data_IF_865104860556
#
_entry.id   IF_865104860556
#
_cell.length_a   1.000
_cell.length_b   1.000
_cell.length_c   1.000
_cell.angle_alpha   90.00
_cell.angle_beta   90.00
_cell.angle_gamma   90.00
#
_symmetry.space_group_name_H-M   'P 1'
#
loop_
_entity.id
_entity.type
_entity.pdbx_description
1 polymer ?
#
# COMPACT_ATOMS: atom_id res chain seq x y z
N UNK A 1 -71.19 -15.64 74.24
CA UNK A 1 -70.19 -15.06 73.58
C UNK A 1 -70.41 -16.56 72.50
N UNK A 2 -69.95 -16.93 70.81
CA UNK A 2 -69.61 -17.94 70.32
C UNK A 2 -70.80 -19.21 70.37
N UNK A 3 -70.99 -19.24 69.13
CA UNK A 3 -70.92 -20.69 68.50
C UNK A 3 -71.97 -20.94 67.29
N UNK A 4 -71.05 -21.08 66.20
CA UNK A 4 -71.47 -22.21 65.21
C UNK A 4 -72.27 -21.68 64.00
N UNK A 5 -70.68 -21.39 62.61
CA UNK A 5 -70.80 -21.62 61.11
C UNK A 5 -72.15 -22.55 60.99
N UNK A 6 -72.62 -22.11 59.68
CA UNK A 6 -72.82 -23.25 58.88
C UNK A 6 -72.88 -22.52 57.34
N UNK A 7 -72.57 -23.41 56.33
CA UNK A 7 -71.89 -23.28 55.19
C UNK A 7 -73.00 -23.53 54.80
N UNK A 8 -73.35 -22.80 53.31
CA UNK A 8 -74.10 -24.27 52.36
C UNK A 8 -74.26 -22.88 51.16
N UNK A 9 -73.61 -23.29 49.95
CA UNK A 9 -73.22 -23.94 48.64
C UNK A 9 -74.50 -23.57 47.76
N UNK A 10 -73.95 -22.98 46.78
CA UNK A 10 -73.85 -23.91 45.64
C UNK A 10 -73.37 -22.57 44.24
N UNK A 11 -72.66 -22.77 43.40
CA UNK A 11 -73.07 -22.52 41.94
C UNK A 11 -71.90 -22.31 41.13
N UNK A 12 -70.90 -22.75 40.41
CA UNK A 12 -70.49 -22.45 39.31
C UNK A 12 -69.03 -22.19 39.01
N UNK A 13 -68.60 -23.58 38.63
CA UNK A 13 -66.94 -23.72 38.24
C UNK A 13 -66.86 -23.61 36.99
N UNK A 14 -65.93 -22.92 36.90
CA UNK A 14 -64.66 -22.33 35.92
C UNK A 14 -63.71 -20.97 36.34
N UNK A 15 -62.74 -22.11 35.97
CA UNK A 15 -61.61 -21.10 36.10
C UNK A 15 -61.02 -19.91 34.92
N UNK A 16 -60.65 -18.90 35.62
CA UNK A 16 -59.50 -18.17 34.31
C UNK A 16 -59.01 -17.13 35.13
N UNK A 17 -57.90 -17.36 35.36
CA UNK A 17 -56.99 -16.04 35.86
C UNK A 17 -56.20 -14.76 35.44
N UNK A 18 -57.47 -14.18 36.35
CA UNK A 18 -57.02 -13.06 35.48
C UNK A 18 -55.81 -12.36 36.63
N UNK A 19 -54.40 -12.68 36.32
CA UNK A 19 -52.88 -12.54 35.97
C UNK A 19 -53.28 -10.84 36.17
N UNK A 20 -52.81 -9.81 37.60
CA UNK A 20 -52.52 -9.01 37.30
C UNK A 20 -51.29 -8.51 36.86
N UNK A 21 -50.95 -8.36 35.66
CA UNK A 21 -50.12 -7.75 34.88
C UNK A 21 -49.47 -6.76 35.70
N UNK A 22 -48.37 -6.64 36.32
CA UNK A 22 -47.75 -5.38 36.53
C UNK A 22 -47.02 -5.36 35.00
N UNK A 23 -47.15 -3.84 34.68
CA UNK A 23 -46.98 -3.45 33.27
C UNK A 23 -45.58 -3.01 33.45
N UNK A 24 -44.07 -3.71 33.93
CA UNK A 24 -42.90 -3.85 33.93
C UNK A 24 -42.58 -2.93 32.29
N UNK A 25 -42.37 -1.21 32.40
CA UNK A 25 -42.16 -0.74 30.76
C UNK A 25 -40.60 -1.33 30.81
N UNK A 26 -40.84 -2.52 29.95
CA UNK A 26 -39.44 -3.13 29.23
C UNK A 26 -38.57 -2.41 28.55
N UNK A 27 -37.61 -1.26 28.75
CA UNK A 27 -36.93 -0.70 28.08
C UNK A 27 -36.20 -1.43 27.65
N UNK A 28 -36.78 -1.36 26.22
CA UNK A 28 -35.79 -2.18 25.23
C UNK A 28 -34.55 -0.77 24.54
N UNK A 29 -33.67 -1.07 25.28
CA UNK A 29 -32.45 -0.90 24.47
C UNK A 29 -32.32 -1.43 23.71
N UNK A 30 -32.39 -0.99 22.39
CA UNK A 30 -32.32 -1.25 21.11
C UNK A 30 -30.91 -0.64 20.77
N UNK A 31 -29.67 -2.16 21.24
CA UNK A 31 -28.60 -2.05 20.36
C UNK A 31 -28.41 -2.29 19.07
N UNK A 32 -28.79 -1.09 18.14
CA UNK A 32 -28.72 -1.32 16.50
C UNK A 32 -27.14 -1.05 16.86
N UNK A 33 -26.42 -1.96 17.11
CA UNK A 33 -25.37 -2.43 16.00
C UNK A 33 -25.33 -2.48 15.13
N UNK A 34 -25.20 -1.53 13.91
CA UNK A 34 -24.83 -2.03 12.73
C UNK A 34 -23.42 -2.31 12.04
N UNK A 35 -23.74 -3.68 12.36
CA UNK A 35 -22.41 -4.22 11.78
C UNK A 35 -22.38 -4.04 9.99
N UNK A 36 -21.49 -3.02 9.83
CA UNK A 36 -22.01 -2.73 8.64
C UNK A 36 -20.54 -3.90 7.55
N UNK A 37 -21.04 -4.40 6.82
CA UNK A 37 -20.14 -5.43 6.25
C UNK A 37 -18.91 -4.57 5.48
N UNK A 38 -17.99 -4.15 5.90
CA UNK A 38 -16.94 -3.30 4.73
C UNK A 38 -16.44 -4.65 3.60
N UNK A 39 -17.62 -3.69 2.57
CA UNK A 39 -17.32 -4.35 1.25
C UNK A 39 -15.76 -4.12 0.51
N UNK A 40 -15.17 -5.00 -0.02
CA UNK A 40 -13.93 -4.57 -0.94
C UNK A 40 -14.02 -3.53 -2.17
N UNK A 41 -13.89 -2.54 -1.61
CA UNK A 41 -13.52 -1.58 -2.79
C UNK A 41 -13.18 0.15 -2.63
N UNK A 42 -12.33 0.81 -3.38
CA UNK A 42 -12.04 2.08 -2.98
C UNK A 42 -13.11 2.88 -2.62
N UNK A 43 -14.42 2.24 -2.43
CA UNK A 43 -15.86 3.08 -1.91
C UNK A 43 -16.33 2.50 -0.33
N UNK A 44 -15.66 1.59 -0.30
CA UNK A 44 -15.61 1.11 1.83
C UNK A 44 -15.52 2.18 2.36
N UNK A 45 -16.00 2.09 3.32
CA UNK A 45 -15.73 3.19 4.34
C UNK A 45 -14.68 3.51 5.41
N UNK A 46 -13.99 2.05 5.12
CA UNK A 46 -12.81 1.94 4.91
C UNK A 46 -11.89 1.82 4.09
N UNK A 47 -11.67 2.68 3.52
CA UNK A 47 -11.06 2.41 2.15
C UNK A 47 -9.65 2.33 2.54
N UNK A 48 -9.33 0.74 1.50
CA UNK A 48 -7.76 0.46 1.31
C UNK A 48 -7.53 -0.06 0.35
N UNK A 49 -6.10 0.65 0.10
CA UNK A 49 -5.64 0.45 -1.60
C UNK A 49 -4.71 0.06 -1.14
N UNK A 50 -3.95 -1.09 -2.15
CA UNK A 50 -2.53 -1.25 -2.51
C UNK A 50 -1.57 -0.02 -3.27
N UNK A 51 -0.90 0.58 -2.75
CA UNK A 51 0.07 1.71 -3.71
C UNK A 51 1.03 0.84 -4.42
N UNK A 52 1.89 0.08 -3.83
CA UNK A 52 2.95 -0.47 -4.10
C UNK A 52 2.89 -2.25 -4.14
N UNK A 53 3.16 -2.76 -5.06
CA UNK A 53 3.53 -4.42 -5.11
C UNK A 53 4.94 -5.07 -5.00
N UNK A 54 6.00 -3.81 -4.85
CA UNK A 54 7.66 -4.10 -5.63
C UNK A 54 7.72 -3.15 -4.24
N UNK A 55 8.87 -4.00 -3.20
CA UNK A 55 9.60 -3.83 -1.88
C UNK A 55 11.10 -3.61 -2.15
N UNK A 56 11.51 -2.90 -2.57
CA UNK A 56 12.89 -2.43 -2.57
C UNK A 56 13.99 -3.42 -1.73
N UNK A 57 14.65 -4.26 -1.35
CA UNK A 57 14.98 -4.75 0.07
C UNK A 57 16.18 -4.18 0.60
N UNK A 58 15.84 -3.88 1.74
CA UNK A 58 16.24 -3.06 2.82
C UNK A 58 15.78 -1.83 2.67
N UNK A 59 14.83 -1.21 2.30
CA UNK A 59 13.98 0.13 2.10
C UNK A 59 12.92 0.00 2.53
N UNK A 60 12.25 1.14 3.25
CA UNK A 60 10.96 1.03 3.87
C UNK A 60 10.49 1.80 2.46
N UNK A 61 9.21 1.11 2.13
CA UNK A 61 8.19 1.63 1.06
C UNK A 61 6.71 0.71 1.72
N UNK A 62 5.63 2.78 0.89
CA UNK A 62 4.77 2.43 1.02
C UNK A 62 3.70 1.67 0.52
N UNK A 63 3.56 0.72 1.00
CA UNK A 63 2.68 -0.81 -0.11
C UNK A 63 1.16 -0.44 0.14
N UNK A 64 0.86 0.02 1.43
CA UNK A 64 -0.89 0.31 1.72
C UNK A 64 -1.36 1.51 1.74
N UNK A 65 -2.81 2.69 1.19
CA UNK A 65 -2.73 3.70 1.74
C UNK A 65 -4.40 3.27 2.61
N UNK A 66 -4.27 3.29 3.73
CA UNK A 66 -5.64 3.65 4.77
C UNK A 66 -6.72 5.17 4.54
N UNK A 67 -8.18 5.04 4.15
CA UNK A 67 -8.80 6.07 3.89
C UNK A 67 -9.85 6.36 4.98
N UNK A 68 -9.63 7.20 5.50
CA UNK A 68 -11.12 6.94 6.13
C UNK A 68 -12.37 8.16 5.38
N UNK A 69 -13.26 7.23 4.52
CA UNK A 69 -14.64 7.51 4.29
C UNK A 69 -15.42 7.61 4.73
N UNK A 70 -16.01 7.35 6.46
CA UNK A 70 -16.68 7.25 7.05
C UNK A 70 -17.13 8.95 7.17
N UNK A 71 -18.16 9.37 7.37
CA UNK A 71 -18.87 10.77 7.82
C UNK A 71 -18.36 11.56 9.56
N UNK A 72 -17.74 10.29 9.65
CA UNK A 72 -17.27 11.00 10.94
C UNK A 72 -15.74 10.68 11.60
N UNK A 73 -15.17 10.96 12.15
CA UNK A 73 -13.68 11.14 12.54
C UNK A 73 -13.77 9.45 12.92
N UNK A 74 -12.42 8.89 12.76
CA UNK A 74 -12.05 7.32 13.04
C UNK A 74 -11.25 7.43 14.06
N UNK A 75 -11.29 6.92 15.14
CA UNK A 75 -10.21 5.93 16.22
C UNK A 75 -9.89 4.58 15.76
N UNK A 76 -8.79 4.55 14.62
CA UNK A 76 -8.28 3.28 14.10
C UNK A 76 -6.99 2.60 14.70
N UNK A 77 -7.58 1.48 15.28
CA UNK A 77 -5.57 0.47 15.57
C UNK A 77 -5.78 -0.44 14.89
N UNK A 78 -4.15 -1.01 14.51
CA UNK A 78 -4.00 -1.86 13.55
C UNK A 78 -3.19 -2.98 14.00
N UNK A 79 -3.66 -4.28 14.27
CA UNK A 79 -2.70 -5.22 14.83
C UNK A 79 -2.22 -6.05 13.40
N UNK A 80 -1.11 -6.37 13.46
CA UNK A 80 -0.07 -7.16 13.09
C UNK A 80 -0.09 -8.55 12.96
N UNK A 81 -1.07 -9.26 12.09
CA UNK A 81 -1.33 -10.99 12.68
C UNK A 81 -0.61 -11.46 12.24
N UNK A 82 0.44 -11.24 10.76
CA UNK A 82 1.22 -12.34 10.19
C UNK A 82 2.25 -11.31 9.72
N UNK A 83 3.91 -11.82 9.58
CA UNK A 83 4.81 -11.51 9.51
C UNK A 83 5.88 -11.63 8.61
N UNK A 84 5.56 -13.10 8.16
CA UNK A 84 6.09 -14.86 7.53
C UNK A 84 7.49 -13.95 6.82
N UNK A 85 6.83 -13.20 5.68
CA UNK A 85 8.11 -12.54 4.97
C UNK A 85 8.30 -10.89 4.92
N UNK A 86 7.92 -10.25 5.72
CA UNK A 86 8.28 -8.59 6.06
C UNK A 86 8.94 -8.41 7.88
N UNK A 87 9.86 -7.82 7.37
CA UNK A 87 10.30 -7.49 8.79
C UNK A 87 10.11 -6.89 9.66
N UNK A 88 9.69 -5.41 9.00
CA UNK A 88 9.02 -4.20 9.68
C UNK A 88 7.71 -3.72 9.00
N UNK A 89 6.61 -4.07 9.78
CA UNK A 89 5.33 -2.64 9.28
C UNK A 89 5.60 -1.66 10.14
N UNK A 90 5.33 -0.43 9.44
CA UNK A 90 5.19 0.70 10.25
C UNK A 90 4.18 1.67 9.76
N UNK A 91 3.48 2.41 10.53
CA UNK A 91 2.37 3.11 10.00
C UNK A 91 2.82 4.63 10.05
N UNK A 92 2.69 5.91 9.56
CA UNK A 92 3.03 7.09 9.48
C UNK A 92 2.33 7.87 9.75
N UNK A 93 1.30 7.72 10.71
CA UNK A 93 0.35 8.63 10.85
C UNK A 93 0.46 8.68 12.56
N UNK A 94 -0.38 9.73 13.00
CA UNK A 94 -0.28 9.30 14.85
C UNK A 94 -2.16 9.38 15.31
N UNK A 95 -2.65 9.69 13.98
CA UNK A 95 -3.81 9.22 14.09
C UNK A 95 -4.11 7.49 14.19
N UNK A 96 -3.16 6.77 13.78
CA UNK A 96 -3.80 5.50 13.64
C UNK A 96 -2.56 4.62 14.73
N UNK A 97 -2.92 3.91 15.77
CA UNK A 97 -1.48 3.05 16.63
C UNK A 97 -1.55 1.81 16.01
N UNK A 98 -0.54 1.02 16.14
CA UNK A 98 -0.08 -0.22 16.06
C UNK A 98 -0.42 -0.87 16.97
N UNK A 99 -1.51 -1.85 17.33
CA UNK A 99 -1.62 -2.36 18.74
C UNK A 99 -1.07 -3.86 18.35
N UNK A 100 -1.04 -4.46 19.99
CA UNK A 100 -1.17 -6.14 19.97
C UNK A 100 -2.07 -7.25 19.98
N UNK A 101 -3.36 -6.15 20.04
CA UNK A 101 -4.40 -7.07 19.91
C UNK A 101 -5.65 -5.49 19.95
N UNK A 102 -7.01 -6.26 19.80
CA UNK A 102 -7.69 -4.91 19.03
C UNK A 102 -8.59 -5.18 20.47
N UNK A 103 -7.94 -4.26 21.51
CA UNK A 103 -8.92 -4.11 22.89
C UNK A 103 -9.68 -2.60 22.10
N UNK A 104 -11.14 -3.43 22.70
CA UNK A 104 -12.00 -2.63 22.05
C UNK A 104 -12.22 -1.15 23.44
N UNK A 105 -11.58 0.29 22.77
CA UNK A 105 -12.02 0.99 23.17
C UNK A 105 -9.98 1.83 23.63
N UNK A 106 -9.11 2.59 22.99
CA UNK A 106 -8.51 3.87 24.01
C UNK A 106 -9.35 4.03 24.87
N UNK A 107 -9.61 3.87 26.15
CA UNK A 107 -9.81 4.83 27.09
C UNK A 107 -8.97 6.34 26.76
N UNK A 108 -9.72 6.98 26.36
CA UNK A 108 -9.29 8.29 26.07
C UNK A 108 -9.38 8.68 27.16
N UNK A 109 -7.64 9.34 27.92
CA UNK A 109 -7.46 10.42 28.98
C UNK A 109 -7.76 11.20 28.66
N UNK A 110 -8.28 11.83 27.77
CA UNK A 110 -8.55 13.16 27.44
C UNK A 110 -10.06 13.79 28.39
N UNK A 111 -9.50 14.28 29.25
CA UNK A 111 -10.21 15.34 30.33
C UNK A 111 -9.80 17.30 29.38
N UNK A 112 -10.62 17.05 28.38
CA UNK A 112 -10.49 18.31 27.29
C UNK A 112 -11.72 18.09 26.17
N UNK A 113 -12.62 19.31 26.66
CA UNK A 113 -13.60 19.50 25.63
C UNK A 113 -13.44 18.56 24.59
N UNK A 114 -14.47 17.87 23.98
CA UNK A 114 -14.36 17.04 22.67
C UNK A 114 -14.43 18.76 22.10
N UNK A 115 -13.30 18.67 21.18
CA UNK A 115 -13.12 19.77 19.87
C UNK A 115 -14.21 19.80 18.61
N UNK A 116 -14.78 20.26 19.00
CA UNK A 116 -15.62 20.01 17.77
C UNK A 116 -15.49 20.41 15.95
N UNK A 117 -14.05 20.47 16.04
CA UNK A 117 -13.19 20.53 14.66
C UNK A 117 -12.17 19.24 15.04
N UNK A 118 -12.34 18.22 14.00
CA UNK A 118 -11.66 17.07 14.05
C UNK A 118 -9.95 17.41 13.61
N UNK A 119 -9.47 18.36 12.97
CA UNK A 119 -8.62 18.65 12.65
C UNK A 119 -7.55 19.13 13.74
N UNK A 120 -8.33 19.03 15.00
CA UNK A 120 -7.72 19.49 15.85
C UNK A 120 -6.94 18.20 17.09
N UNK A 121 -7.83 16.51 16.28
CA UNK A 121 -7.69 16.19 17.48
C UNK A 121 -6.68 15.14 16.27
N UNK A 122 -5.09 15.12 16.84
CA UNK A 122 -3.94 14.08 15.89
C UNK A 122 -4.38 12.97 16.24
N UNK A 123 -4.91 12.38 16.97
CA UNK A 123 -5.44 10.77 17.81
C UNK A 123 -6.52 10.01 16.73
N UNK A 124 -7.14 11.12 16.20
CA UNK A 124 -8.08 10.30 15.04
C UNK A 124 -8.28 10.57 13.86
N UNK A 125 -8.41 9.73 12.37
CA UNK A 125 -8.38 10.11 11.44
C UNK A 125 -9.46 11.21 10.85
N UNK A 126 -9.47 12.06 10.63
CA UNK A 126 -10.60 12.84 10.10
C UNK A 126 -10.81 12.22 8.91
N UNK A 127 -12.75 12.53 8.25
CA UNK A 127 -13.29 12.10 6.92
C UNK A 127 -12.60 12.43 5.58
N UNK A 128 -12.29 11.81 5.22
CA UNK A 128 -11.13 12.28 3.92
C UNK A 128 -9.56 11.82 4.13
N UNK A 129 -9.09 11.63 5.43
CA UNK A 129 -7.81 11.33 6.02
C UNK A 129 -6.69 10.00 5.70
N UNK A 130 -5.87 10.37 5.57
CA UNK A 130 -4.95 8.54 4.94
C UNK A 130 -4.09 8.49 5.90
N UNK A 131 -3.59 7.16 5.74
CA UNK A 131 -2.75 7.10 6.43
C UNK A 131 -1.70 5.77 5.59
N UNK A 132 -0.71 5.60 5.66
CA UNK A 132 0.23 5.50 4.81
C UNK A 132 0.62 3.87 5.62
N UNK A 133 0.64 2.26 5.23
CA UNK A 133 1.32 1.29 5.96
C UNK A 133 2.60 0.94 5.06
N UNK A 134 3.86 1.34 5.46
CA UNK A 134 5.13 1.42 5.12
C UNK A 134 5.56 0.00 5.90
N UNK A 135 6.54 -1.33 4.67
CA UNK A 135 7.13 -2.55 5.13
C UNK A 135 8.53 -2.12 4.76
N UNK A 136 9.33 -3.09 5.44
CA UNK A 136 10.69 -3.16 5.13
C UNK A 136 10.73 -5.02 4.99
N UNK A 137 11.15 -5.32 4.12
CA UNK A 137 12.09 -6.99 3.70
C UNK A 137 13.17 -7.37 4.47
N UNK A 138 12.94 -7.99 4.99
CA UNK A 138 14.79 -9.13 5.12
C UNK A 138 15.32 -10.01 4.36
N UNK A 139 13.90 -10.44 3.57
CA UNK A 139 14.43 -11.68 2.41
C UNK A 139 14.06 -11.34 1.01
N UNK A 140 14.77 -11.73 -0.23
CA UNK A 140 14.20 -11.40 -1.64
C UNK A 140 13.22 -13.07 -1.84
N UNK A 141 12.07 -12.07 -2.46
CA UNK A 141 10.76 -12.95 -2.86
C UNK A 141 9.85 -12.22 -2.84
N UNK A 142 8.96 -13.52 -3.30
CA UNK A 142 7.48 -12.76 -2.36
C UNK A 142 7.20 -13.32 -1.10
N UNK A 143 6.26 -12.15 -0.40
CA UNK A 143 6.14 -12.09 0.88
C UNK A 143 4.80 -11.55 1.19
N UNK A 144 4.41 -12.23 2.06
CA UNK A 144 2.98 -11.85 2.74
C UNK A 144 2.97 -11.39 4.07
N UNK A 145 1.53 -10.42 3.98
CA UNK A 145 1.57 -9.81 6.06
C UNK A 145 0.12 -9.73 5.84
N UNK A 146 -0.55 -9.83 7.05
CA UNK A 146 -1.61 -9.82 7.71
C UNK A 146 -2.03 -8.21 8.32
N UNK A 147 -2.96 -7.71 8.15
CA UNK A 147 -3.37 -6.59 8.98
C UNK A 147 -5.15 -6.87 9.43
N UNK A 148 -4.80 -6.48 10.81
CA UNK A 148 -6.33 -6.78 11.57
C UNK A 148 -6.73 -5.11 11.81
N UNK A 149 -7.54 -4.49 11.34
CA UNK A 149 -8.40 -2.67 11.48
C UNK A 149 -9.38 -3.06 12.39
N UNK A 150 -9.40 -2.59 13.39
CA UNK A 150 -10.43 -2.33 14.56
C UNK A 150 -10.26 -0.98 14.96
N UNK A 151 -11.55 -0.42 15.30
CA UNK A 151 -12.43 0.82 15.12
C UNK A 151 -13.56 1.41 15.62
N UNK A 152 -14.12 2.21 15.89
CA UNK A 152 -14.83 3.54 15.54
C UNK A 152 -14.84 4.73 14.91
N UNK A 153 -16.08 4.89 14.09
CA UNK A 153 -16.41 5.89 13.57
C UNK A 153 -18.15 6.54 14.15
N UNK A 154 -18.21 7.07 14.92
CA UNK A 154 -19.61 7.59 15.29
C UNK A 154 -20.32 6.34 16.10
N UNK A 155 -21.26 6.06 15.13
CA UNK A 155 -22.03 4.92 15.63
C UNK A 155 -21.62 3.63 15.03
N UNK A 156 -20.44 3.66 13.91
CA UNK A 156 -20.37 2.60 12.87
C UNK A 156 -19.07 2.03 13.71
N UNK A 157 -18.81 0.68 13.61
CA UNK A 157 -17.41 0.07 14.22
C UNK A 157 -16.94 -0.84 13.20
N UNK A 158 -15.21 -0.60 12.82
CA UNK A 158 -14.61 -1.17 12.09
C UNK A 158 -14.01 -2.66 12.46
N UNK A 159 -14.35 -3.30 11.67
CA UNK A 159 -13.94 -4.82 12.19
C UNK A 159 -13.45 -5.53 10.85
N UNK A 160 -12.20 -5.56 10.88
CA UNK A 160 -11.81 -6.17 9.50
C UNK A 160 -10.30 -6.67 9.59
N UNK A 161 -10.27 -7.91 8.90
CA UNK A 161 -8.66 -8.40 8.73
C UNK A 161 -8.22 -8.67 7.40
N UNK A 162 -7.11 -8.26 6.58
CA UNK A 162 -6.83 -8.17 5.13
C UNK A 162 -4.96 -8.65 5.00
N UNK A 163 -5.28 -9.69 4.19
CA UNK A 163 -3.91 -10.20 3.93
C UNK A 163 -3.59 -9.27 2.84
N UNK A 164 -1.82 -8.91 2.32
CA UNK A 164 -1.83 -8.11 1.63
C UNK A 164 -0.25 -8.91 0.95
N UNK A 165 -0.21 -9.18 -0.40
CA UNK A 165 1.16 -9.81 -1.22
C UNK A 165 2.11 -8.61 -1.66
N UNK A 166 3.14 -8.93 -1.25
CA UNK A 166 4.17 -7.76 -1.67
C UNK A 166 5.72 -8.93 -2.83
N UNK A 167 6.06 -8.19 -3.37
CA UNK A 167 7.42 -8.88 -3.78
C UNK A 167 8.62 -8.07 -3.22
N UNK A 168 9.38 -8.31 -2.29
CA UNK A 168 10.94 -8.27 -2.07
C UNK A 168 11.70 -8.23 -3.60
N UNK A 169 12.39 -7.10 -3.49
CA UNK A 169 13.51 -7.02 -4.59
C UNK A 169 14.56 -6.49 -4.73
N UNK A 170 15.55 -6.99 -5.71
CA UNK A 170 16.77 -6.01 -5.12
C UNK A 170 16.82 -4.83 -5.60
N UNK A 171 17.04 -3.86 -5.07
CA UNK A 171 17.21 -2.41 -5.70
C UNK A 171 17.97 -2.08 -6.64
N UNK A 172 17.59 -1.19 -7.30
CA UNK A 172 18.59 -0.96 -8.26
C UNK A 172 19.28 0.37 -7.93
N UNK A 173 21.08 -0.08 -8.62
CA UNK A 173 21.79 0.57 -8.12
C UNK A 173 22.23 1.44 -9.08
N UNK A 174 22.03 1.22 -10.96
CA UNK A 174 22.16 2.31 -11.62
C UNK A 174 21.96 1.44 -12.83
N UNK A 175 22.01 2.94 -13.83
CA UNK A 175 22.52 2.03 -15.36
C UNK A 175 23.92 2.40 -15.60
N UNK A 176 24.25 1.20 -16.25
CA UNK A 176 25.16 1.20 -16.98
C UNK A 176 25.51 0.93 -18.39
N UNK A 177 26.22 2.07 -18.94
CA UNK A 177 26.70 2.43 -20.65
C UNK A 177 27.52 2.11 -21.48
N UNK A 178 27.70 0.33 -21.06
CA UNK A 178 28.76 0.33 -22.06
C UNK A 178 29.11 1.10 -23.38
N UNK A 179 30.22 1.75 -23.24
CA UNK A 179 30.65 2.16 -25.01
C UNK A 179 32.12 1.07 -25.16
N UNK A 180 31.80 0.75 -26.14
CA UNK A 180 33.19 0.29 -26.77
C UNK A 180 34.51 0.91 -26.43
N UNK A 181 35.17 0.00 -25.16
CA UNK A 181 36.22 0.64 -24.50
C UNK A 181 37.24 0.49 -25.89
N UNK A 182 37.95 2.00 -26.44
CA UNK A 182 39.40 2.56 -26.45
C UNK A 182 40.10 1.63 -27.89
N UNK A 183 39.85 0.86 -28.39
CA UNK A 183 40.47 0.19 -29.39
C UNK A 183 39.83 0.55 -30.78
N UNK A 184 40.74 1.61 -31.42
CA UNK A 184 40.41 1.82 -32.46
C UNK A 184 40.83 0.59 -33.34
N UNK A 185 39.70 -0.29 -33.84
CA UNK A 185 39.81 -1.09 -34.77
C UNK A 185 39.04 0.00 -36.42
N UNK A 186 40.59 0.10 -36.73
CA UNK A 186 40.47 0.45 -37.77
C UNK A 186 40.11 -0.54 -38.83
N UNK A 187 38.92 -0.98 -39.80
CA UNK A 187 38.65 -1.57 -40.63
C UNK A 187 37.63 -0.97 -41.14
N UNK A 188 37.92 -0.55 -42.29
CA UNK A 188 37.18 -0.50 -43.49
C UNK A 188 36.30 -1.92 -43.91
N UNK A 189 34.65 -1.32 -43.55
CA UNK A 189 33.83 -2.55 -43.69
C UNK A 189 32.71 -1.76 -42.94
N UNK A 190 31.66 -1.30 -44.27
CA UNK A 190 30.34 -1.45 -44.47
C UNK A 190 29.73 -0.65 -43.28
N UNK A 191 29.32 0.76 -42.93
CA UNK A 191 28.13 1.25 -42.72
C UNK A 191 27.57 0.97 -41.59
N UNK A 192 27.91 0.39 -40.81
CA UNK A 192 27.07 0.30 -39.34
C UNK A 192 27.28 0.60 -38.29
N UNK A 193 27.36 2.42 -38.42
CA UNK A 193 27.03 3.22 -37.34
C UNK A 193 26.47 2.99 -36.50
N UNK A 194 26.35 2.45 -35.12
CA UNK A 194 25.91 2.66 -33.69
C UNK A 194 25.74 0.94 -32.88
N UNK A 195 26.93 1.31 -32.23
CA UNK A 195 27.07 -0.15 -31.27
C UNK A 195 26.10 0.48 -30.27
N UNK A 196 24.94 0.09 -30.31
CA UNK A 196 23.97 0.24 -29.15
C UNK A 196 24.33 -0.82 -27.71
N UNK A 197 25.12 -1.50 -28.31
CA UNK A 197 25.32 -2.97 -27.38
C UNK A 197 25.91 -2.72 -26.30
N UNK A 198 25.14 -3.04 -25.09
CA UNK A 198 25.37 -3.48 -23.83
C UNK A 198 25.43 -2.02 -22.92
N UNK A 199 23.90 -1.64 -23.31
CA UNK A 199 23.33 -1.07 -21.89
C UNK A 199 22.89 -1.93 -20.94
N UNK A 200 22.80 -1.88 -19.42
CA UNK A 200 22.96 -2.44 -18.33
C UNK A 200 22.04 -1.88 -17.21
N UNK A 201 20.71 -2.17 -16.84
CA UNK A 201 20.13 -1.54 -15.56
C UNK A 201 21.02 -2.63 -14.70
N UNK A 202 21.16 -2.05 -13.54
CA UNK A 202 21.76 -2.95 -12.43
C UNK A 202 21.02 -2.85 -11.54
N UNK A 203 21.34 -3.52 -10.45
CA UNK A 203 20.85 -3.92 -8.65
C UNK A 203 21.95 -4.29 -7.91
N UNK A 204 21.86 -3.68 -6.78
CA UNK A 204 22.88 -3.83 -5.67
C UNK A 204 23.22 -5.04 -5.32
N UNK A 205 22.62 -6.22 -5.51
CA UNK A 205 23.76 -7.42 -5.34
C UNK A 205 23.92 -8.13 -6.96
N UNK A 206 23.69 -7.31 -7.70
CA UNK A 206 23.64 -7.88 -9.53
C UNK A 206 23.69 -9.19 -9.78
N UNK A 207 22.87 -10.29 -8.79
CA UNK A 207 22.09 -11.30 -9.12
C UNK A 207 20.82 -11.86 -9.23
N UNK A 208 20.10 -10.40 -9.23
CA UNK A 208 18.30 -10.60 -9.66
C UNK A 208 18.26 -10.51 -11.67
N UNK A 209 17.47 -11.68 -11.81
CA UNK A 209 17.05 -11.84 -12.90
C UNK A 209 15.74 -11.50 -13.30
N UNK A 210 15.24 -10.21 -12.32
CA UNK A 210 14.02 -10.06 -12.57
C UNK A 210 13.47 -9.10 -14.32
N UNK A 211 12.73 -8.94 -14.34
CA UNK A 211 11.83 -8.25 -15.46
C UNK A 211 11.79 -6.84 -14.98
N UNK A 212 11.69 -5.48 -15.55
CA UNK A 212 11.33 -4.41 -15.13
C UNK A 212 10.66 -3.45 -16.55
N UNK A 213 9.61 -2.75 -16.05
CA UNK A 213 9.57 -2.02 -16.89
C UNK A 213 10.10 -0.92 -17.66
N UNK A 214 11.17 -0.19 -18.36
CA UNK A 214 11.81 0.86 -18.76
C UNK A 214 11.59 1.36 -19.84
N UNK A 215 12.32 2.60 -19.54
CA UNK A 215 11.36 3.76 -21.25
C UNK A 215 13.28 3.94 -21.52
N UNK A 216 13.48 3.26 -22.68
CA UNK A 216 14.51 3.91 -23.46
C UNK A 216 14.33 4.96 -24.47
N UNK A 217 15.21 6.37 -23.68
CA UNK A 217 15.28 7.52 -24.95
C UNK A 217 16.66 7.12 -25.63
N UNK A 218 16.02 7.45 -26.84
CA UNK A 218 17.10 7.12 -27.85
C UNK A 218 17.01 8.37 -29.31
N UNK A 219 18.08 8.18 -29.67
CA UNK A 219 18.17 9.53 -31.56
C UNK A 219 17.58 8.71 -32.48
N UNK A 220 16.41 9.69 -33.04
CA UNK A 220 16.14 9.44 -33.83
C UNK A 220 17.28 9.35 -35.71
N UNK A 221 16.97 9.17 -36.68
CA UNK A 221 17.68 9.53 -37.81
C UNK A 221 17.19 10.92 -37.94
N UNK A 222 16.38 12.04 -37.18
CA UNK A 222 16.35 13.06 -37.47
C UNK A 222 17.55 13.92 -36.46
N UNK A 223 18.01 13.34 -35.12
CA UNK A 223 18.79 13.48 -33.94
C UNK A 223 17.57 14.20 -32.74
N UNK A 224 16.59 14.09 -33.10
CA UNK A 224 15.50 14.23 -32.23
C UNK A 224 15.19 12.94 -31.36
N UNK A 225 15.46 13.06 -29.73
CA UNK A 225 15.21 12.58 -29.08
C UNK A 225 13.32 11.59 -29.03
N UNK A 226 13.06 10.26 -29.17
CA UNK A 226 12.11 9.59 -28.73
C UNK A 226 12.13 8.83 -27.76
N UNK A 227 11.15 8.11 -26.94
CA UNK A 227 10.94 7.76 -26.02
C UNK A 227 10.79 6.03 -26.43
N UNK A 228 10.51 5.23 -26.33
CA UNK A 228 9.64 3.68 -26.23
C UNK A 228 10.07 2.93 -25.10
N UNK A 229 8.64 2.27 -24.44
CA UNK A 229 8.95 1.52 -23.22
C UNK A 229 8.91 0.32 -23.83
N UNK A 230 9.34 -0.48 -23.13
CA UNK A 230 9.35 -2.03 -22.74
C UNK A 230 9.76 -2.96 -22.04
N UNK A 231 9.73 -3.96 -21.68
CA UNK A 231 10.05 -4.96 -20.33
C UNK A 231 11.42 -5.94 -21.05
N UNK A 232 12.34 -5.43 -19.81
CA UNK A 232 13.66 -5.73 -20.00
C UNK A 232 14.29 -6.23 -18.51
N UNK A 233 15.15 -7.43 -18.81
CA UNK A 233 16.01 -7.96 -17.73
C UNK A 233 17.07 -7.04 -16.87
N UNK A 234 16.84 -7.03 -15.74
CA UNK A 234 18.30 -6.11 -15.21
C UNK A 234 19.08 -6.80 -15.34
N UNK A 235 20.42 -6.76 -14.65
CA UNK A 235 21.93 -7.24 -14.72
C UNK A 235 22.20 -7.48 -16.41
N UNK A 236 21.19 -7.40 -17.29
CA UNK A 236 21.33 -8.27 -18.83
C UNK A 236 21.48 -7.25 -19.74
N UNK A 237 22.70 -7.30 -21.05
CA UNK A 237 22.63 -6.74 -21.66
C UNK A 237 21.02 -5.82 -22.49
N UNK A 238 20.89 -4.65 -22.93
CA UNK A 238 19.58 -4.28 -22.84
C UNK A 238 19.62 -4.31 -24.81
N UNK A 239 18.37 -5.01 -25.22
CA UNK A 239 18.34 -5.56 -26.10
C UNK A 239 17.28 -4.30 -26.91
N UNK A 240 17.72 -3.15 -27.74
CA UNK A 240 16.57 -2.21 -28.63
C UNK A 240 15.54 -3.02 -28.85
N UNK A 241 15.06 -4.34 -29.45
CA UNK A 241 14.48 -4.69 -29.93
C UNK A 241 13.60 -5.41 -28.83
N UNK A 242 13.91 -4.85 -27.34
CA UNK A 242 12.61 -5.69 -26.27
C UNK A 242 11.98 -4.03 -26.35
N UNK A 243 12.41 -2.85 -26.84
CA UNK A 243 11.87 -1.67 -26.98
C UNK A 243 11.45 -1.47 -28.70
N UNK A 244 11.13 -2.32 -29.10
CA UNK A 244 10.64 -2.07 -30.50
C UNK A 244 11.32 -0.72 -30.98
N UNK A 245 12.56 -0.55 -30.98
CA UNK A 245 13.65 0.40 -31.45
C UNK A 245 14.61 -0.36 -32.51
N UNK A 246 14.38 0.45 -33.86
CA UNK A 246 15.68 -0.48 -34.88
C UNK A 246 17.04 -0.11 -33.60
N UNK A 247 18.15 -0.58 -34.15
CA UNK A 247 19.67 -0.21 -33.71
C UNK A 247 20.13 0.95 -33.49
N UNK A 248 19.48 1.89 -32.60
CA UNK A 248 19.68 3.29 -32.44
C UNK A 248 19.99 3.57 -31.09
N UNK A 249 21.21 4.55 -30.99
CA UNK A 249 21.67 4.56 -29.70
C UNK A 249 20.63 5.20 -28.43
N UNK A 250 21.07 4.51 -27.64
CA UNK A 250 20.41 4.55 -25.91
C UNK A 250 20.58 5.57 -25.91
N UNK A 251 20.42 6.56 -25.35
CA UNK A 251 21.16 7.83 -24.69
C UNK A 251 20.44 8.70 -23.19
N UNK A 252 19.10 7.57 -22.68
CA UNK A 252 18.84 7.74 -21.58
C UNK A 252 17.72 5.86 -20.95
N UNK A 253 17.89 5.92 -19.87
CA UNK A 253 16.81 5.03 -19.21
C UNK A 253 16.01 5.47 -18.28
N UNK A 254 14.82 5.53 -18.15
CA UNK A 254 13.64 5.86 -17.14
C UNK A 254 13.19 4.26 -16.74
N UNK A 255 13.91 4.12 -15.41
CA UNK A 255 12.95 2.89 -14.59
C UNK A 255 11.77 3.09 -14.35
N UNK A 256 10.82 2.39 -14.53
CA UNK A 256 9.27 2.53 -13.18
C UNK A 256 9.72 2.42 -12.05
N UNK A 257 8.57 3.56 -11.67
CA UNK A 257 9.41 3.54 -10.18
C UNK A 257 9.94 4.57 -9.60
N UNK A 258 11.06 4.84 -10.17
CA UNK A 258 12.09 5.67 -10.21
C UNK A 258 12.03 6.74 -10.62
N UNK A 259 12.07 8.25 -10.13
CA UNK A 259 12.02 9.55 -10.43
C UNK A 259 13.26 9.95 -11.37
N UNK A 260 12.73 10.77 -12.18
CA UNK A 260 14.28 10.69 -13.15
C UNK A 260 14.49 9.58 -14.30
N UNK A 261 15.56 10.15 -14.97
CA UNK A 261 15.93 9.57 -16.53
C UNK A 261 17.61 9.31 -15.65
N UNK A 262 18.47 8.41 -15.94
CA UNK A 262 19.72 7.96 -16.12
C UNK A 262 20.16 8.35 -17.41
N UNK A 263 20.68 9.26 -17.70
CA UNK A 263 21.31 9.56 -19.20
C UNK A 263 22.81 9.70 -19.09
N UNK A 264 22.63 9.13 -20.52
CA UNK A 264 24.02 8.70 -20.65
C UNK A 264 25.02 9.60 -20.96
N UNK A 265 26.26 9.35 -20.05
CA UNK A 265 27.32 10.76 -19.83
C UNK A 265 27.71 11.16 -21.29
N UNK A 266 27.39 12.37 -21.69
CA UNK A 266 28.71 13.22 -22.88
C UNK A 266 29.67 12.60 -22.78
N UNK A 267 30.49 12.86 -21.83
CA UNK A 267 31.76 12.21 -21.80
C UNK A 267 32.37 11.28 -20.65
N UNK A 268 32.10 9.98 -21.02
CA UNK A 268 31.97 8.81 -20.06
C UNK A 268 33.50 8.72 -19.41
N UNK A 269 34.63 9.35 -20.20
CA UNK A 269 35.84 9.22 -19.26
C UNK A 269 36.30 7.41 -18.51
N UNK A 270 36.31 7.29 -17.45
CA UNK A 270 36.70 5.99 -16.78
C UNK A 270 34.95 5.27 -16.64
N UNK A 271 33.98 6.03 -16.86
CA UNK A 271 32.92 5.47 -15.96
C UNK A 271 31.57 5.69 -16.86
N UNK A 272 31.41 4.70 -17.53
CA UNK A 272 30.54 4.22 -17.89
C UNK A 272 28.74 4.37 -17.24
N UNK A 273 29.13 4.42 -15.70
CA UNK A 273 27.66 4.20 -14.90
C UNK A 273 26.81 5.19 -14.64
N UNK A 274 25.87 5.32 -14.30
CA UNK A 274 25.07 6.29 -13.47
C UNK A 274 24.41 5.86 -12.41
N UNK A 275 24.67 5.88 -11.23
CA UNK A 275 23.44 5.97 -10.13
C UNK A 275 22.44 6.59 -9.87
N UNK A 276 22.66 7.99 -10.36
CA UNK A 276 21.86 8.76 -9.93
C UNK A 276 20.66 9.82 -10.75
N UNK A 277 19.05 9.61 -11.31
CA UNK A 277 19.02 9.90 -12.53
C UNK A 277 18.82 11.33 -12.51
N UNK A 278 18.64 11.96 -13.39
CA UNK A 278 18.18 13.65 -13.42
C UNK A 278 16.73 13.65 -13.75
N UNK A 279 15.99 14.41 -13.06
CA UNK A 279 15.07 14.89 -12.95
C UNK A 279 14.05 15.23 -14.50
N UNK A 280 14.64 16.13 -14.86
CA UNK A 280 14.62 16.65 -16.36
C UNK A 280 15.71 16.95 -17.08
N UNK A 281 16.22 15.83 -18.21
CA UNK A 281 17.03 15.78 -19.03
C UNK A 281 17.01 16.40 -20.43
N UNK A 282 17.79 17.21 -20.09
CA UNK A 282 17.96 18.26 -21.79
C UNK A 282 18.61 17.28 -22.88
N UNK A 283 18.09 17.13 -23.55
CA UNK A 283 18.38 16.46 -24.94
C UNK A 283 18.70 17.46 -25.65
N UNK A 284 20.21 17.63 -25.81
CA UNK A 284 21.40 18.75 -26.70
C UNK A 284 21.11 17.73 -28.13
#
# INVERSE_FOLDING_TARGET
>A
MKRRTLILLLGGASSGAMSVGTGAFSSVEAERGVSVNVVEDDEAYLGLKQTAKLVPFGEQTDVVRIQNQFASSLDLSVVVEDKDDVDTVVIENEAVEIVAECDGRKESESNDEESEDCEMDDDVLCPGDTALVSVVCDKLGEAEFELRFCGNAGEASVEKTRSFEVKCVDPIEGVQFVGSNGNSVSSESSGKSGNTGNVKIRTQSGSSNRTIRATAYYKDSGGNTREKQGYVSVNKPLKPSKFKVADRPIVGIRVEGIQGVYKRPDNPGNGNFVDTPTQDPSWG
#
